data_IF_978302100971
#
_entry.id   IF_978302100971
#
_cell.length_a   1.000
_cell.length_b   1.000
_cell.length_c   1.000
_cell.angle_alpha   90.00
_cell.angle_beta   90.00
_cell.angle_gamma   90.00
#
_symmetry.space_group_name_H-M   'P 1'
#
loop_
_entity.id
_entity.type
_entity.pdbx_description
1 polymer ?
#
# COMPACT_ATOMS: atom_id res chain seq x y z
N UNK A 1 0.33 20.46 -8.96
CA UNK A 1 0.66 19.28 -8.17
C UNK A 1 1.52 18.45 -8.57
N UNK A 2 2.48 17.62 -7.77
CA UNK A 2 2.58 16.29 -8.22
C UNK A 2 1.64 15.27 -7.26
N UNK A 3 1.47 14.05 -8.21
CA UNK A 3 0.85 13.49 -7.24
C UNK A 3 2.22 12.17 -6.85
N UNK A 4 1.63 11.63 -5.58
CA UNK A 4 2.53 10.34 -5.12
C UNK A 4 1.24 9.40 -4.94
N UNK A 5 1.72 8.07 -5.16
CA UNK A 5 1.17 6.70 -5.12
C UNK A 5 2.02 6.08 -4.20
N UNK A 6 1.29 6.10 -2.89
CA UNK A 6 1.69 5.03 -1.84
C UNK A 6 0.85 3.91 -1.96
N UNK A 7 2.14 2.63 -1.75
CA UNK A 7 2.03 1.20 -1.45
C UNK A 7 1.47 0.82 -0.35
N UNK A 8 0.12 0.46 0.15
CA UNK A 8 -0.04 0.18 1.52
C UNK A 8 -0.50 -1.08 1.61
N UNK A 9 -0.13 -1.88 2.76
CA UNK A 9 -0.38 -3.28 2.81
C UNK A 9 -1.59 -3.35 4.53
N UNK A 10 -3.18 -4.10 4.19
CA UNK A 10 -3.75 -4.01 5.07
C UNK A 10 -3.52 -5.50 6.20
N UNK A 11 -3.01 -4.96 7.35
CA UNK A 11 -2.70 -6.35 8.14
C UNK A 11 -4.38 -7.69 7.89
N UNK A 12 -3.43 -8.68 8.08
CA UNK A 12 -4.75 -9.74 9.09
C UNK A 12 -5.56 -9.78 10.18
N UNK A 13 -4.96 -8.70 10.89
CA UNK A 13 -5.74 -8.25 11.73
C UNK A 13 -6.59 -7.08 12.05
N UNK A 14 -7.70 -6.35 11.61
CA UNK A 14 -8.62 -5.24 11.61
C UNK A 14 -7.91 -4.35 12.44
N UNK A 15 -7.05 -3.52 11.53
CA UNK A 15 -6.41 -1.86 12.04
C UNK A 15 -5.22 -1.73 11.68
N UNK A 16 -4.73 -2.67 11.18
CA UNK A 16 -2.95 -2.24 11.17
C UNK A 16 -2.89 -2.21 9.31
N UNK A 17 -2.28 -0.58 9.55
CA UNK A 17 -2.09 -0.93 7.64
C UNK A 17 -0.56 0.02 8.07
N UNK A 18 0.16 -0.49 6.99
CA UNK A 18 1.83 -0.45 6.53
C UNK A 18 2.20 0.29 5.59
N UNK A 19 2.51 1.50 5.49
CA UNK A 19 3.18 2.00 4.00
C UNK A 19 4.39 1.47 4.21
N UNK A 20 4.72 1.05 2.96
CA UNK A 20 5.74 -0.40 2.42
C UNK A 20 6.37 1.02 1.31
N UNK A 21 5.95 1.59 0.20
CA UNK A 21 6.80 3.09 0.05
C UNK A 21 5.88 3.49 -1.09
N UNK A 22 6.47 4.35 -1.43
CA UNK A 22 5.98 5.16 -2.34
C UNK A 22 6.41 5.56 -4.14
N UNK A 23 6.00 5.98 -4.75
CA UNK A 23 5.99 5.38 -5.93
C UNK A 23 5.48 7.07 -6.69
N UNK A 24 6.35 7.52 -7.71
CA UNK A 24 6.02 8.89 -8.91
C UNK A 24 5.21 8.45 -10.10
N UNK A 25 4.82 7.16 -9.87
CA UNK A 25 3.93 6.65 -11.30
C UNK A 25 2.80 5.40 -10.89
N UNK A 26 1.78 6.43 -11.32
CA UNK A 26 0.61 4.93 -10.89
C UNK A 26 0.87 3.58 -11.84
N UNK A 27 1.15 3.47 -12.81
CA UNK A 27 1.13 1.86 -13.58
C UNK A 27 2.05 1.32 -12.49
N UNK A 28 3.36 1.71 -12.59
CA UNK A 28 4.13 1.04 -11.29
C UNK A 28 3.85 0.91 -10.27
N UNK A 29 2.84 1.34 -9.02
CA UNK A 29 2.69 1.51 -8.20
C UNK A 29 1.62 0.21 -8.42
N UNK A 30 0.58 0.17 -9.48
CA UNK A 30 -0.63 -1.02 -9.63
C UNK A 30 0.18 -1.88 -9.73
N UNK A 31 1.50 -2.45 -10.66
CA UNK A 31 2.20 -3.39 -11.29
C UNK A 31 3.13 -3.69 -9.31
N UNK A 32 3.20 -3.00 -8.68
CA UNK A 32 3.72 -3.88 -7.66
C UNK A 32 2.58 -4.28 -6.71
N UNK A 33 2.04 -3.52 -6.60
CA UNK A 33 0.51 -3.95 -5.57
C UNK A 33 0.43 -5.20 -5.98
N UNK A 34 0.02 -5.34 -7.27
CA UNK A 34 -0.47 -6.96 -7.63
C UNK A 34 0.60 -7.72 -7.69
N UNK A 35 1.68 -7.53 -7.80
CA UNK A 35 2.83 -8.69 -8.01
C UNK A 35 3.41 -8.92 -5.88
N UNK A 36 2.61 -7.66 -4.95
CA UNK A 36 2.89 -8.05 -3.94
C UNK A 36 1.84 -8.82 -3.55
N UNK A 37 0.61 -8.65 -4.34
CA UNK A 37 -0.81 -9.73 -3.77
C UNK A 37 -0.51 -11.27 -4.22
N UNK A 38 0.12 -11.34 -5.19
CA UNK A 38 0.77 -13.18 -5.47
C UNK A 38 1.71 -13.91 -4.89
N UNK A 39 2.57 -12.33 -4.42
CA UNK A 39 3.56 -12.83 -3.52
C UNK A 39 3.41 -13.61 -2.39
N UNK A 40 2.01 -12.59 -1.62
CA UNK A 40 1.33 -13.39 -0.35
C UNK A 40 0.97 -14.61 -0.67
N UNK A 41 -0.27 -14.85 -1.18
CA UNK A 41 -0.68 -15.55 -2.44
C UNK A 41 0.29 -16.70 -2.09
N UNK A 42 1.24 -16.80 -3.17
CA UNK A 42 2.17 -18.02 -3.01
C UNK A 42 2.88 -18.18 -1.61
N UNK A 43 3.14 -17.12 -0.57
CA UNK A 43 3.67 -17.36 0.55
C UNK A 43 2.46 -17.96 1.60
N UNK A 44 1.48 -17.63 1.85
CA UNK A 44 -0.05 -18.40 1.89
C UNK A 44 0.02 -19.64 1.54
N UNK A 45 -0.02 -20.32 0.42
CA UNK A 45 -0.04 -21.75 -0.05
C UNK A 45 0.83 -22.54 0.07
N UNK A 46 1.97 -22.03 0.65
CA UNK A 46 3.29 -22.50 1.03
C UNK A 46 3.62 -22.51 2.36
N UNK A 47 2.55 -22.18 3.33
CA UNK A 47 3.06 -21.86 4.80
C UNK A 47 1.81 -23.63 4.69
N UNK A 48 1.99 -24.30 5.68
CA UNK A 48 1.19 -25.39 6.06
C UNK A 48 0.64 -24.79 7.43
N UNK A 49 -0.77 -24.65 7.35
CA UNK A 49 -1.32 -23.60 7.73
C UNK A 49 -2.31 -24.48 8.89
N UNK A 50 -1.49 -25.03 9.71
CA UNK A 50 -2.16 -26.47 10.69
C UNK A 50 -3.54 -26.37 11.37
N UNK A 51 -3.62 -24.62 11.68
CA UNK A 51 -5.12 -24.42 11.91
C UNK A 51 -5.89 -23.83 11.62
N UNK A 52 -5.76 -23.67 10.20
CA UNK A 52 -7.17 -23.20 8.99
C UNK A 52 -7.18 -23.89 7.71
N UNK A 53 -8.67 -24.87 7.80
CA UNK A 53 -8.79 -25.48 7.15
C UNK A 53 -9.33 -24.92 5.80
N UNK A 54 -9.12 -23.39 5.78
CA UNK A 54 -9.55 -22.33 4.12
C UNK A 54 -8.23 -22.23 3.80
N UNK A 55 -8.19 -22.88 2.34
CA UNK A 55 -7.38 -22.49 1.97
C UNK A 55 -7.15 -20.77 1.05
N UNK A 56 -6.34 -20.26 1.20
CA UNK A 56 -6.07 -19.11 0.65
C UNK A 56 -6.78 -19.06 -0.75
N UNK A 57 -7.35 -17.64 -0.99
CA UNK A 57 -8.18 -17.53 -1.93
C UNK A 57 -7.21 -16.44 -2.95
N UNK A 58 -7.61 -17.00 -4.56
CA UNK A 58 -6.36 -16.55 -5.04
C UNK A 58 -6.58 -14.83 -5.23
N UNK A 59 -5.71 -14.35 -5.45
CA UNK A 59 -6.15 -12.68 -5.65
C UNK A 59 -7.02 -12.19 -7.01
N UNK A 60 -7.47 -13.09 -8.16
CA UNK A 60 -8.03 -12.61 -9.03
C UNK A 60 -9.68 -13.11 -8.97
N UNK A 61 -9.71 -14.53 -7.55
CA UNK A 61 -10.75 -14.62 -7.06
C UNK A 61 -11.69 -14.26 -6.08
N UNK A 62 -11.16 -13.25 -5.32
CA UNK A 62 -11.27 -12.25 -4.17
C UNK A 62 -11.27 -10.79 -4.50
N UNK A 63 -12.74 -10.05 -3.89
CA UNK A 63 -12.54 -8.84 -3.85
C UNK A 63 -11.80 -7.99 -2.83
N UNK A 64 -11.32 -8.90 -2.23
CA UNK A 64 -10.33 -8.22 -0.69
C UNK A 64 -9.23 -8.46 -1.19
N UNK A 65 -8.12 -7.18 -1.08
CA UNK A 65 -7.16 -7.03 -1.48
C UNK A 65 -6.31 -6.54 -0.47
N UNK A 66 -5.08 -7.37 -0.04
CA UNK A 66 -4.20 -6.75 1.24
C UNK A 66 -3.41 -5.49 0.38
N UNK A 67 -3.04 -5.33 -0.24
CA UNK A 67 -2.47 -4.38 -1.24
C UNK A 67 -2.99 -3.55 -2.20
N UNK A 68 -2.89 -2.00 -2.23
CA UNK A 68 -3.89 -1.08 -2.32
C UNK A 68 -2.91 0.07 -2.50
N UNK A 69 -2.83 0.67 -3.64
CA UNK A 69 -2.59 1.85 -3.66
C UNK A 69 -3.59 3.31 -3.34
N UNK A 70 -2.90 4.15 -2.52
CA UNK A 70 -3.07 5.45 -2.03
C UNK A 70 -2.84 6.72 -3.16
N UNK A 71 -3.48 7.30 -3.72
CA UNK A 71 -3.11 8.46 -4.13
C UNK A 71 -3.13 9.67 -3.40
N UNK A 72 -1.88 10.46 -3.11
CA UNK A 72 -1.70 11.66 -2.18
C UNK A 72 -0.77 12.72 -3.43
N UNK A 73 -1.11 13.79 -2.92
CA UNK A 73 -0.93 15.27 -3.26
C UNK A 73 0.48 15.39 -2.43
N UNK A 74 1.40 15.76 -3.48
CA UNK A 74 2.51 16.52 -2.69
C UNK A 74 1.90 17.97 -2.44
N UNK A 75 1.54 18.10 -0.90
CA UNK A 75 2.04 19.56 -1.49
C UNK A 75 3.17 20.33 -1.80
N UNK A 76 3.55 21.29 -2.71
CA UNK A 76 4.57 21.81 -2.69
C UNK A 76 4.35 22.66 -0.95
N UNK A 77 5.30 22.98 -0.67
CA UNK A 77 6.12 23.48 0.39
C UNK A 77 5.37 24.83 0.40
N UNK A 78 4.06 25.73 0.87
CA UNK A 78 3.90 27.11 0.37
C UNK A 78 5.37 27.93 1.21
N UNK A 79 6.18 28.76 0.67
CA UNK A 79 7.33 29.78 1.63
C UNK A 79 6.49 30.04 2.71
N UNK A 80 7.01 29.19 3.64
CA UNK A 80 6.83 30.02 5.01
C UNK A 80 6.72 31.59 4.83
N UNK A 81 5.91 32.47 5.41
CA UNK A 81 6.57 33.78 5.26
C UNK A 81 7.28 33.90 7.07
N UNK A 82 8.44 33.86 6.10
CA UNK A 82 9.57 34.31 7.24
C UNK A 82 8.94 35.91 8.03
N UNK A 83 8.31 35.49 8.88
CA UNK A 83 7.31 36.71 9.70
C UNK A 83 8.82 37.30 10.07
N UNK A 84 9.37 38.60 9.13
CA UNK A 84 10.18 39.71 9.98
C UNK A 84 9.98 40.02 11.61
N UNK A 85 10.40 39.42 12.63
CA UNK A 85 10.17 39.94 13.70
C UNK A 85 10.65 41.30 13.60
N UNK A 86 10.10 42.07 13.67
CA UNK A 86 10.47 43.53 13.28
C UNK A 86 10.52 43.96 14.85
N UNK A 87 12.20 44.38 15.09
CA UNK A 87 12.65 45.33 16.09
C UNK A 87 12.25 45.44 17.53
#
# INVERSE_FOLDING_TARGET
MKEIYLLIEHGMDQGEVYVLGWFDNKKLADEVAEEKEWEAYRASLKAEHHWSTQKPVAPDQTKYRRFWIKEISKFDRAPIPRSSAVH
#
